data_IF_452434335619
#
_entry.id   IF_452434335619
#
_cell.length_a   1.000
_cell.length_b   1.000
_cell.length_c   1.000
_cell.angle_alpha   90.00
_cell.angle_beta   90.00
_cell.angle_gamma   90.00
#
_symmetry.space_group_name_H-M   'P 1'
#
loop_
_entity.id
_entity.type
_entity.pdbx_description
1 polymer ?
#
# COMPACT_ATOMS: atom_id res chain seq x y z
N UNK A 1 19.97 2.18 7.97
CA UNK A 1 19.60 2.16 9.10
C UNK A 1 18.28 3.18 9.22
N UNK A 2 16.86 2.53 9.34
CA UNK A 2 15.74 2.94 9.23
C UNK A 2 15.68 4.17 10.15
N UNK A 3 15.31 5.73 10.06
CA UNK A 3 15.08 6.43 11.13
C UNK A 3 13.18 6.71 11.10
N UNK A 4 12.83 6.74 12.73
CA UNK A 4 11.60 6.90 12.97
C UNK A 4 11.36 7.99 13.42
N UNK A 5 10.13 8.44 13.05
CA UNK A 5 9.10 9.63 14.13
C UNK A 5 8.09 8.64 15.08
N UNK A 6 8.25 8.83 16.02
CA UNK A 6 7.33 8.45 17.19
C UNK A 6 6.18 9.37 17.35
N UNK A 7 4.72 8.93 17.43
CA UNK A 7 3.66 10.13 17.39
C UNK A 7 2.93 9.05 18.32
N UNK A 8 3.02 9.57 20.25
CA UNK A 8 1.78 9.02 21.14
C UNK A 8 0.55 9.92 21.53
N UNK A 9 -0.71 9.56 21.37
CA UNK A 9 -1.54 9.97 21.89
C UNK A 9 -2.08 9.64 23.02
N UNK A 10 -2.42 11.02 23.86
CA UNK A 10 -2.55 10.66 24.96
C UNK A 10 -4.26 11.81 25.20
N UNK A 11 -5.16 11.39 26.36
CA UNK A 11 -6.36 11.73 26.91
C UNK A 11 -7.03 11.18 27.90
N UNK A 12 -7.30 11.80 28.66
CA UNK A 12 -7.77 11.31 30.08
C UNK A 12 -9.55 11.23 29.61
N UNK A 13 -9.48 9.80 29.42
CA UNK A 13 -10.92 9.01 29.27
C UNK A 13 -12.25 9.14 30.02
N UNK A 14 -11.76 9.24 31.58
CA UNK A 14 -12.66 9.64 32.67
C UNK A 14 -12.23 10.71 33.47
N UNK A 15 -13.84 11.03 34.09
CA UNK A 15 -14.11 12.07 34.51
C UNK A 15 -12.63 12.24 35.64
N UNK A 16 -11.70 12.21 36.18
CA UNK A 16 -11.12 12.43 37.62
C UNK A 16 -11.42 13.09 39.01
N UNK A 17 -11.86 12.32 39.77
CA UNK A 17 -12.06 12.91 41.38
C UNK A 17 -11.23 13.94 41.51
N UNK A 18 -11.37 14.60 42.94
CA UNK A 18 -10.65 15.89 43.02
C UNK A 18 -9.19 15.46 43.84
N UNK A 19 -9.38 13.87 44.75
CA UNK A 19 -7.79 13.75 44.59
C UNK A 19 -7.09 12.69 43.90
N UNK A 20 -7.68 12.97 42.62
CA UNK A 20 -6.78 11.67 41.66
C UNK A 20 -6.34 12.72 40.82
N UNK A 21 -5.38 12.31 40.65
CA UNK A 21 -4.30 12.89 39.73
C UNK A 21 -3.58 11.65 38.55
N UNK A 22 -3.44 11.87 36.76
CA UNK A 22 -2.94 10.91 36.11
C UNK A 22 -1.59 12.27 35.67
N UNK A 23 -0.39 11.51 36.09
CA UNK A 23 1.12 12.74 35.65
C UNK A 23 1.94 11.09 34.88
N UNK A 24 2.80 11.41 34.32
CA UNK A 24 3.55 10.27 34.03
C UNK A 24 4.64 11.15 33.52
N UNK A 25 5.91 10.20 33.24
CA UNK A 25 7.04 10.48 32.56
C UNK A 25 7.51 9.35 31.30
N UNK A 26 7.72 9.67 30.37
CA UNK A 26 7.82 8.61 29.07
C UNK A 26 9.54 9.03 28.91
N UNK A 27 10.51 7.64 28.87
CA UNK A 27 11.54 7.41 28.83
C UNK A 27 11.79 6.71 27.36
N UNK A 28 13.23 6.80 26.45
CA UNK A 28 13.00 6.06 25.01
C UNK A 28 14.54 5.57 25.69
N UNK A 29 14.36 4.08 25.27
CA UNK A 29 15.61 3.42 25.85
C UNK A 29 16.83 3.83 27.05
N UNK A 30 15.62 3.93 27.87
CA UNK A 30 15.91 4.45 29.37
C UNK A 30 16.40 5.48 29.40
N UNK A 31 16.18 6.65 28.85
CA UNK A 31 16.71 8.16 28.49
C UNK A 31 15.37 8.65 28.72
N UNK A 32 15.56 10.14 29.41
CA UNK A 32 14.24 11.18 29.61
C UNK A 32 13.88 11.51 28.09
N UNK A 33 12.65 11.79 27.60
CA UNK A 33 11.49 11.63 26.63
C UNK A 33 11.20 12.73 26.43
N UNK A 34 10.19 12.97 27.55
CA UNK A 34 9.15 13.62 27.54
C UNK A 34 8.50 13.31 29.32
N UNK A 35 8.48 14.70 29.92
CA UNK A 35 7.66 14.50 30.84
C UNK A 35 7.94 15.43 32.20
N UNK A 36 6.98 16.13 33.55
CA UNK A 36 5.92 15.22 33.25
C UNK A 36 4.68 15.46 32.48
N UNK A 37 3.77 14.32 32.48
CA UNK A 37 2.58 15.14 31.59
C UNK A 37 1.17 14.76 32.28
N UNK A 38 -0.02 15.19 32.18
CA UNK A 38 -0.97 15.36 32.43
C UNK A 38 -2.09 15.15 31.07
N UNK A 39 -2.58 14.17 30.95
CA UNK A 39 -4.02 14.31 29.92
C UNK A 39 -4.73 15.22 30.22
N UNK A 40 -5.29 15.87 29.54
CA UNK A 40 -7.19 16.66 29.24
C UNK A 40 -8.10 15.73 29.97
N UNK A 41 -8.75 15.81 30.18
CA UNK A 41 -10.67 14.80 30.03
C UNK A 41 -10.94 15.47 28.38
N UNK A 42 -11.32 14.52 27.51
CA UNK A 42 -11.92 13.91 26.42
C UNK A 42 -10.93 15.02 25.51
N UNK A 43 -10.07 15.63 25.87
CA UNK A 43 -9.00 16.36 25.12
C UNK A 43 -7.36 15.85 24.67
N UNK A 44 -7.11 15.66 23.39
CA UNK A 44 -6.07 14.79 23.11
C UNK A 44 -4.82 15.40 22.88
N UNK A 45 -3.71 14.87 23.66
CA UNK A 45 -2.34 15.77 23.45
C UNK A 45 -1.77 14.93 22.46
N UNK A 46 -0.55 15.12 21.90
CA UNK A 46 0.10 14.28 20.86
C UNK A 46 1.69 14.52 20.98
N UNK A 47 2.46 13.36 22.17
CA UNK A 47 4.07 13.77 22.24
C UNK A 47 4.60 13.11 21.31
N UNK A 48 5.43 13.50 20.52
CA UNK A 48 6.21 13.15 19.68
C UNK A 48 7.70 13.30 19.14
N UNK A 49 8.49 12.63 18.54
CA UNK A 49 9.64 12.66 17.80
C UNK A 49 10.14 14.10 17.42
N UNK A 50 10.72 15.26 17.57
CA UNK A 50 10.78 15.89 16.58
C UNK A 50 12.41 15.87 15.60
N UNK A 51 13.17 15.33 16.19
CA UNK A 51 14.32 14.57 15.00
C UNK A 51 13.78 12.60 14.58
N UNK A 52 14.76 11.81 13.54
CA UNK A 52 14.20 10.96 13.01
C UNK A 52 15.72 9.64 14.00
N UNK A 53 14.65 8.92 14.86
CA UNK A 53 15.50 8.65 15.44
C UNK A 53 16.11 6.98 14.94
N UNK A 54 17.42 6.46 15.28
CA UNK A 54 17.64 5.69 14.21
C UNK A 54 17.97 4.93 15.59
N UNK A 55 17.76 3.69 14.99
CA UNK A 55 17.89 2.40 16.35
C UNK A 55 19.38 1.78 16.47
N UNK A 56 19.93 2.40 17.78
CA UNK A 56 21.03 1.74 17.36
C UNK A 56 21.31 0.01 17.74
N UNK A 57 19.67 -0.17 18.10
CA UNK A 57 19.91 -2.09 18.75
C UNK A 57 18.34 -2.11 17.79
N UNK A 58 18.61 -3.44 17.91
CA UNK A 58 17.14 -4.58 17.45
C UNK A 58 15.92 -3.88 17.19
N UNK A 59 15.85 -3.65 18.78
CA UNK A 59 14.13 -2.87 19.24
C UNK A 59 14.02 -1.33 19.93
N UNK A 60 13.02 -0.74 19.80
CA UNK A 60 12.51 0.82 20.37
C UNK A 60 12.09 0.08 21.72
N UNK A 61 12.43 0.87 22.78
CA UNK A 61 11.69 0.54 24.15
C UNK A 61 11.39 1.63 24.71
N UNK A 62 10.25 1.92 24.82
CA UNK A 62 9.24 3.24 24.93
C UNK A 62 9.00 2.73 26.71
N UNK A 63 9.11 3.10 27.70
CA UNK A 63 8.36 3.18 29.02
C UNK A 63 8.05 4.68 29.44
N UNK A 64 6.52 4.02 29.77
CA UNK A 64 5.91 5.46 30.53
C UNK A 64 5.71 5.02 31.78
N UNK A 65 5.89 6.39 32.61
CA UNK A 65 5.89 5.45 33.94
C UNK A 65 5.14 6.24 35.29
N UNK A 66 4.37 5.84 36.07
CA UNK A 66 3.70 7.19 36.83
C UNK A 66 4.83 7.88 37.41
N UNK A 67 4.18 8.90 37.88
CA UNK A 67 4.52 10.66 38.26
C UNK A 67 4.80 9.61 39.82
N UNK A 68 5.58 10.58 40.56
CA UNK A 68 5.50 10.12 42.10
C UNK A 68 4.36 11.23 42.79
N UNK A 69 3.60 12.23 42.12
CA UNK A 69 2.73 13.03 42.28
C UNK A 69 1.59 12.62 41.88
N UNK A 70 1.50 11.31 40.80
CA UNK A 70 0.28 10.57 40.53
C UNK A 70 -0.39 10.02 41.29
N UNK A 71 -2.02 10.05 41.48
CA UNK A 71 -2.45 8.34 42.04
C UNK A 71 -2.59 7.21 41.32
N UNK A 72 -2.58 7.69 39.97
CA UNK A 72 -3.20 6.86 39.15
C UNK A 72 -1.99 6.29 38.01
N UNK A 73 -1.76 5.07 37.54
CA UNK A 73 -0.74 4.34 36.73
C UNK A 73 -0.95 5.87 35.35
N UNK A 74 0.25 5.51 34.46
CA UNK A 74 0.10 6.09 32.78
C UNK A 74 -1.26 5.16 32.29
N UNK A 75 -1.80 6.30 31.16
CA UNK A 75 -2.30 5.56 30.28
C UNK A 75 -1.61 5.86 28.76
N UNK A 76 -2.06 4.97 27.81
CA UNK A 76 -1.74 5.49 26.59
C UNK A 76 -2.94 4.81 25.28
N UNK A 77 -3.40 5.87 24.64
CA UNK A 77 -4.38 5.73 23.97
C UNK A 77 -4.50 5.59 22.54
N UNK A 78 -2.96 5.73 21.73
CA UNK A 78 -2.50 5.20 20.42
C UNK A 78 -1.28 5.66 20.15
N UNK A 79 -0.50 4.80 19.36
CA UNK A 79 0.53 5.40 19.04
C UNK A 79 0.75 5.14 17.89
N UNK A 80 1.60 5.52 16.77
CA UNK A 80 2.27 6.14 15.36
C UNK A 80 3.66 5.74 15.41
N UNK A 81 4.07 5.18 14.72
CA UNK A 81 5.56 4.87 14.48
C UNK A 81 5.54 5.11 12.45
N UNK A 82 6.02 6.68 12.03
CA UNK A 82 6.58 6.84 10.81
C UNK A 82 7.93 5.70 10.85
N UNK A 83 7.95 5.30 9.73
CA UNK A 83 9.81 4.76 9.06
C UNK A 83 9.88 5.92 8.32
N UNK A 84 10.87 6.80 8.29
CA UNK A 84 11.43 7.34 6.99
C UNK A 84 11.95 6.32 6.31
N UNK A 85 11.38 6.46 5.25
CA UNK A 85 12.37 5.35 4.00
C UNK A 85 12.93 6.37 3.44
N UNK A 86 14.30 6.53 3.72
CA UNK A 86 15.17 7.44 2.58
C UNK A 86 14.23 6.71 1.29
N UNK A 87 14.55 7.32 0.07
CA UNK A 87 13.56 7.35 -1.18
C UNK A 87 14.86 6.70 -1.77
N UNK A 88 15.26 5.46 -2.40
CA UNK A 88 16.31 5.48 -3.57
C UNK A 88 15.54 4.90 -4.78
N UNK A 89 14.27 4.41 -4.24
CA UNK A 89 13.61 4.50 -5.80
C UNK A 89 12.93 5.59 -6.38
N UNK A 90 12.67 5.82 -7.25
CA UNK A 90 11.66 6.38 -8.32
C UNK A 90 10.65 6.30 -8.21
N UNK A 91 9.41 7.40 -8.30
CA UNK A 91 8.08 7.09 -8.74
C UNK A 91 7.76 5.85 -9.72
N UNK A 92 6.77 5.14 -9.58
CA UNK A 92 6.33 4.36 -10.80
C UNK A 92 5.93 5.23 -12.24
N UNK A 93 6.43 5.11 -12.69
CA UNK A 93 6.25 5.61 -14.18
C UNK A 93 4.97 5.94 -14.64
N UNK A 94 4.57 7.41 -14.75
CA UNK A 94 3.08 7.83 -15.09
C UNK A 94 2.66 7.69 -15.67
N UNK A 95 2.95 7.25 -17.14
CA UNK A 95 2.24 6.66 -17.88
C UNK A 95 1.30 5.22 -17.32
N UNK A 96 2.25 4.41 -16.29
CA UNK A 96 1.87 3.39 -15.42
C UNK A 96 0.97 3.13 -14.75
N UNK A 97 0.84 4.28 -13.46
CA UNK A 97 0.49 5.34 -12.66
C UNK A 97 -1.05 4.99 -13.22
N UNK A 98 -1.38 5.98 -14.05
CA UNK A 98 -2.65 6.36 -14.81
C UNK A 98 -3.39 5.69 -15.41
N UNK A 99 -2.89 4.17 -16.43
CA UNK A 99 -3.06 3.30 -16.40
C UNK A 99 -3.82 2.24 -15.76
N UNK A 100 -3.29 2.15 -14.47
CA UNK A 100 -3.58 0.85 -13.63
C UNK A 100 -4.71 1.52 -13.06
N UNK A 101 -4.87 2.80 -12.64
CA UNK A 101 -5.60 3.77 -11.89
C UNK A 101 -6.71 3.90 -12.73
N UNK A 102 -7.10 3.85 -13.51
CA UNK A 102 -8.14 4.16 -14.98
C UNK A 102 -8.18 2.57 -15.07
N UNK A 103 -8.15 1.63 -14.90
CA UNK A 103 -8.25 0.24 -14.96
C UNK A 103 -9.19 -0.39 -13.91
N UNK A 104 -8.28 0.08 -12.48
CA UNK A 104 -9.75 -0.16 -11.24
C UNK A 104 -10.20 0.79 -11.30
N UNK A 105 -10.44 1.96 -11.62
CA UNK A 105 -12.02 2.85 -11.81
C UNK A 105 -12.76 2.09 -12.50
N UNK A 106 -12.28 2.10 -14.11
CA UNK A 106 -13.36 1.26 -14.77
C UNK A 106 -13.85 -0.04 -14.27
N UNK A 107 -13.01 -1.15 -14.45
CA UNK A 107 -13.72 -1.92 -13.28
C UNK A 107 -14.02 -2.32 -12.06
N UNK A 108 -13.78 -1.25 -11.46
CA UNK A 108 -14.69 -0.79 -9.79
C UNK A 108 -14.02 -1.76 -9.00
N UNK A 109 -12.35 -2.43 -9.89
CA UNK A 109 -11.75 -3.48 -8.48
C UNK A 109 -11.92 -3.14 -6.85
N UNK A 110 -12.13 -4.21 -6.55
CA UNK A 110 -12.20 -4.13 -5.19
C UNK A 110 -11.37 -4.37 -3.92
N UNK A 111 -9.94 -4.35 -4.80
CA UNK A 111 -8.21 -4.69 -3.91
C UNK A 111 -7.88 -3.61 -3.25
N UNK A 112 -7.38 -3.62 -2.49
CA UNK A 112 -7.02 -2.35 -1.84
C UNK A 112 -5.51 -1.96 -1.91
N UNK A 113 -5.63 -1.21 -3.38
CA UNK A 113 -4.68 -0.36 -4.30
C UNK A 113 -4.92 1.06 -3.76
N UNK A 114 -3.97 1.21 -3.16
CA UNK A 114 -3.55 2.75 -2.63
C UNK A 114 -1.95 3.31 -2.44
N UNK A 115 -1.93 4.56 -3.16
CA UNK A 115 -0.15 5.36 -3.36
C UNK A 115 0.14 4.48 -5.06
N UNK A 116 1.32 4.54 -4.60
CA UNK A 116 2.01 4.08 -6.17
C UNK A 116 1.68 2.38 -6.34
N UNK A 117 1.66 2.19 -7.41
CA UNK A 117 1.58 0.92 -7.90
C UNK A 117 2.64 -0.38 -7.53
N UNK A 118 3.81 0.23 -7.64
CA UNK A 118 5.05 -0.30 -8.24
C UNK A 118 5.96 -0.13 -6.56
N UNK A 119 6.16 1.29 -6.28
CA UNK A 119 7.00 1.67 -5.08
C UNK A 119 6.47 1.49 -3.66
N UNK A 120 7.04 1.25 -2.49
CA UNK A 120 8.24 0.93 -2.59
C UNK A 120 8.44 -0.82 -2.93
N UNK A 121 9.36 -1.31 -4.09
CA UNK A 121 9.73 -2.40 -4.51
C UNK A 121 8.86 -3.57 -3.78
N UNK A 122 9.15 -3.52 -2.33
CA UNK A 122 8.34 -4.57 -1.51
C UNK A 122 7.08 -4.69 -1.04
N UNK A 123 6.25 -3.55 -1.59
CA UNK A 123 5.26 -3.62 -1.25
C UNK A 123 4.38 -2.94 -2.85
N UNK A 124 4.64 -3.34 -3.68
CA UNK A 124 3.62 -3.15 -5.10
C UNK A 124 2.63 -3.94 -4.79
N UNK A 125 1.70 -3.60 -5.27
CA UNK A 125 0.05 -3.61 -5.45
C UNK A 125 -0.05 -5.37 -5.45
N UNK A 126 -1.10 -5.69 -5.02
CA UNK A 126 -1.50 -7.35 -5.54
C UNK A 126 -1.56 -7.26 -6.58
N UNK A 127 -1.13 -8.27 -7.36
CA UNK A 127 -1.56 -8.83 -8.88
C UNK A 127 -0.51 -8.06 -9.64
N UNK A 128 0.46 -6.98 -9.44
CA UNK A 128 1.49 -6.49 -9.85
C UNK A 128 2.76 -7.15 -10.22
N UNK A 129 3.46 -7.10 -10.92
CA UNK A 129 5.24 -7.39 -10.97
C UNK A 129 5.05 -6.13 -11.51
N UNK A 130 6.63 -5.72 -11.50
CA UNK A 130 7.43 -4.54 -12.03
C UNK A 130 9.01 -5.13 -12.05
N UNK A 131 9.41 -4.52 -13.18
CA UNK A 131 10.72 -3.84 -13.25
C UNK A 131 10.99 -2.81 -12.60
N UNK A 132 12.44 -2.59 -12.43
CA UNK A 132 12.93 -1.66 -11.66
C UNK A 132 14.27 -0.91 -12.11
N UNK A 133 14.28 -0.45 -13.43
CA UNK A 133 14.93 -0.06 -14.33
C UNK A 133 15.78 1.40 -13.19
N UNK A 134 16.96 1.48 -13.71
CA UNK A 134 17.54 3.03 -12.93
C UNK A 134 16.63 4.04 -12.71
N UNK A 135 15.53 4.20 -13.84
CA UNK A 135 15.27 5.59 -14.24
C UNK A 135 13.46 5.41 -13.28
N UNK A 136 12.76 4.71 -13.78
CA UNK A 136 11.37 4.29 -13.06
C UNK A 136 11.13 3.28 -13.08
N UNK A 137 10.36 2.79 -11.96
CA UNK A 137 9.43 0.74 -12.20
C UNK A 137 8.58 1.14 -13.40
N UNK A 138 8.83 -0.37 -13.62
CA UNK A 138 7.48 -0.36 -15.22
C UNK A 138 6.64 -1.20 -14.62
N UNK A 139 5.57 -1.31 -15.29
CA UNK A 139 4.43 -2.97 -14.78
C UNK A 139 4.83 -3.39 -16.01
N UNK A 140 5.40 -4.78 -15.60
CA UNK A 140 5.76 -6.30 -16.42
C UNK A 140 4.89 -6.96 -16.63
N UNK A 141 3.88 -7.69 -15.56
CA UNK A 141 2.63 -7.78 -15.36
C UNK A 141 1.64 -7.30 -14.50
N UNK A 142 0.11 -7.61 -14.86
CA UNK A 142 -0.91 -7.56 -14.20
C UNK A 142 -1.74 -8.78 -14.02
N UNK A 143 -1.62 -9.33 -13.20
CA UNK A 143 -3.05 -10.31 -12.29
C UNK A 143 -4.30 -9.58 -12.76
N UNK A 144 -5.28 -10.09 -13.23
CA UNK A 144 -6.72 -9.02 -12.95
C UNK A 144 -7.30 -10.70 -13.42
N UNK A 145 -7.11 -11.77 -12.74
CA UNK A 145 -7.96 -13.02 -12.89
C UNK A 145 -8.89 -13.11 -11.78
N UNK A 146 -10.15 -13.92 -12.01
CA UNK A 146 -11.07 -13.66 -10.84
C UNK A 146 -11.50 -12.64 -10.26
N UNK A 147 -11.60 -11.49 -10.85
CA UNK A 147 -11.95 -10.23 -10.26
C UNK A 147 -12.88 -9.50 -10.48
N UNK A 148 -13.75 -10.38 -10.64
CA UNK A 148 -15.20 -10.00 -11.50
C UNK A 148 -15.18 -8.98 -12.37
N UNK A 149 -14.63 -9.19 -12.81
CA UNK A 149 -14.44 -7.80 -14.14
C UNK A 149 -15.44 -8.07 -15.21
N UNK A 150 -16.29 -7.20 -15.96
CA UNK A 150 -17.30 -7.39 -16.86
C UNK A 150 -16.97 -6.21 -17.64
N UNK A 151 -17.42 -6.30 -19.03
CA UNK A 151 -17.59 -5.48 -20.22
C UNK A 151 -16.33 -5.77 -20.96
N UNK A 152 -16.06 -4.76 -21.75
CA UNK A 152 -14.91 -5.05 -23.34
C UNK A 152 -13.26 -4.89 -22.10
N UNK A 153 -12.42 -5.08 -22.63
CA UNK A 153 -10.99 -4.61 -22.34
C UNK A 153 -10.72 -3.00 -22.63
N UNK A 154 -10.52 -2.92 -21.24
CA UNK A 154 -9.84 -1.59 -21.28
C UNK A 154 -9.12 -0.92 -22.55
N UNK A 155 -9.19 0.36 -22.62
CA UNK A 155 -8.17 0.85 -23.74
C UNK A 155 -6.76 1.40 -22.77
N UNK A 156 -7.12 1.26 -21.50
CA UNK A 156 -6.07 1.95 -20.50
C UNK A 156 -5.01 0.87 -20.62
N UNK A 157 -5.17 -0.37 -20.83
CA UNK A 157 -3.84 -1.54 -21.28
C UNK A 157 -3.14 -1.32 -22.49
N UNK A 158 -3.32 -0.58 -23.30
CA UNK A 158 -2.74 0.36 -24.18
C UNK A 158 -1.40 1.13 -23.29
N UNK A 159 -1.75 1.71 -22.66
CA UNK A 159 -0.70 2.70 -22.22
C UNK A 159 0.38 1.50 -20.95
N UNK A 160 0.67 0.78 -20.55
CA UNK A 160 1.27 -0.30 -20.03
C UNK A 160 2.12 -0.90 -21.20
N UNK A 161 2.61 -0.19 -21.42
CA UNK A 161 3.90 -0.33 -22.66
C UNK A 161 5.28 -1.21 -22.71
N UNK A 162 5.12 -2.23 -21.50
CA UNK A 162 6.47 -2.62 -20.78
C UNK A 162 5.51 -3.89 -20.37
N UNK A 163 4.60 -3.80 -20.62
CA UNK A 163 3.80 -5.36 -19.93
C UNK A 163 4.42 -6.73 -20.80
N UNK A 164 4.57 -7.99 -19.97
CA UNK A 164 4.70 -9.29 -20.92
C UNK A 164 4.15 -9.81 -20.15
N UNK A 165 3.26 -9.73 -19.58
CA UNK A 165 1.73 -10.66 -19.15
C UNK A 165 0.89 -10.02 -18.24
N UNK A 166 -0.47 -10.38 -19.19
CA UNK A 166 -1.58 -9.94 -19.03
C UNK A 166 -2.66 -11.18 -18.40
N UNK A 167 -2.78 -11.11 -17.34
CA UNK A 167 -4.05 -12.56 -17.01
C UNK A 167 -5.12 -11.55 -16.67
N UNK A 168 -6.47 -11.85 -17.55
CA UNK A 168 -7.54 -11.47 -17.38
C UNK A 168 -8.42 -12.83 -17.17
N UNK A 169 -8.20 -13.99 -16.94
CA UNK A 169 -9.21 -15.07 -17.00
C UNK A 169 -9.90 -15.19 -15.73
N UNK A 170 -10.73 -15.65 -15.61
CA UNK A 170 -12.00 -16.18 -14.68
C UNK A 170 -12.85 -14.87 -15.00
N UNK A 171 -13.02 -13.92 -15.23
CA UNK A 171 -13.77 -13.01 -15.53
C UNK A 171 -15.30 -12.84 -16.71
N UNK A 172 -15.92 -11.90 -16.42
CA UNK A 172 -17.40 -12.05 -16.99
C UNK A 172 -17.24 -11.22 -18.14
N UNK A 173 -16.15 -10.93 -18.95
CA UNK A 173 -15.42 -10.14 -19.87
C UNK A 173 -16.60 -10.70 -20.92
N UNK A 174 -16.93 -9.34 -22.03
CA UNK A 174 -17.54 -9.75 -23.30
C UNK A 174 -16.81 -9.02 -24.49
N UNK A 175 -17.31 -9.20 -25.49
CA UNK A 175 -16.71 -8.27 -26.75
C UNK A 175 -15.78 -9.13 -27.27
N UNK A 176 -14.98 -8.18 -28.27
CA UNK A 176 -13.56 -8.89 -29.13
C UNK A 176 -12.91 -8.27 -28.64
N UNK A 177 -10.79 -9.30 -28.67
CA UNK A 177 -10.23 -9.14 -28.07
C UNK A 177 -9.77 -7.96 -28.97
N UNK A 178 -9.42 -6.97 -28.34
CA UNK A 178 -9.12 -5.49 -29.26
C UNK A 178 -7.63 -5.48 -29.67
N UNK A 179 -7.57 -5.06 -30.95
CA UNK A 179 -6.51 -5.20 -31.74
C UNK A 179 -5.09 -4.28 -30.79
N UNK A 180 -4.95 -3.47 -30.11
CA UNK A 180 -4.16 -2.41 -29.61
C UNK A 180 -3.40 -3.62 -28.81
N UNK A 181 -3.93 -4.98 -28.27
CA UNK A 181 -2.93 -5.58 -27.67
C UNK A 181 -1.55 -6.58 -28.68
N UNK A 182 -2.17 -6.35 -29.83
CA UNK A 182 -1.32 -6.96 -30.86
C UNK A 182 -0.50 -6.02 -30.98
N UNK A 183 -0.22 -4.38 -30.50
CA UNK A 183 0.47 -3.52 -30.58
C UNK A 183 1.43 -3.63 -29.40
N UNK A 184 1.22 -3.95 -28.50
CA UNK A 184 2.39 -3.95 -27.07
C UNK A 184 3.18 -4.33 -27.32
N UNK A 185 4.52 -3.73 -27.61
CA UNK A 185 5.72 -4.38 -27.92
C UNK A 185 6.38 -5.31 -26.95
N UNK A 186 6.00 -5.46 -25.82
CA UNK A 186 6.80 -6.66 -24.81
C UNK A 186 5.50 -7.91 -24.50
N UNK A 187 4.53 -7.62 -25.16
CA UNK A 187 3.67 -8.44 -24.26
C UNK A 187 3.62 -9.45 -24.76
N UNK A 188 4.12 -10.92 -24.39
CA UNK A 188 4.33 -12.25 -24.24
C UNK A 188 3.42 -13.17 -24.12
N UNK A 189 2.69 -12.79 -23.00
CA UNK A 189 1.55 -13.60 -22.63
C UNK A 189 0.36 -13.05 -22.45
N UNK A 190 -0.60 -13.65 -22.94
CA UNK A 190 -2.02 -12.85 -22.85
C UNK A 190 -3.09 -13.96 -22.39
N UNK A 191 -3.09 -14.59 -21.09
CA UNK A 191 -4.48 -15.38 -20.77
C UNK A 191 -5.97 -14.36 -20.57
N UNK A 192 -7.02 -15.47 -21.27
CA UNK A 192 -8.21 -14.55 -21.13
C UNK A 192 -9.53 -15.93 -21.38
N UNK A 193 -10.05 -15.78 -20.94
CA UNK A 193 -11.25 -16.68 -21.07
C UNK A 193 -12.74 -16.60 -21.39
N UNK A 194 -13.17 -16.90 -22.48
CA UNK A 194 -14.46 -16.35 -22.64
C UNK A 194 -14.43 -15.45 -24.32
N UNK A 195 -13.44 -15.77 -25.10
CA UNK A 195 -13.41 -14.42 -26.20
C UNK A 195 -13.18 -15.30 -27.51
N UNK A 196 -13.87 -14.99 -28.81
CA UNK A 196 -13.47 -15.60 -29.96
C UNK A 196 -12.32 -14.69 -30.32
N UNK A 197 -11.53 -15.94 -31.10
CA UNK A 197 -10.05 -15.68 -30.99
C UNK A 197 -9.84 -15.53 -32.92
N UNK A 198 -11.41 -15.46 -33.33
CA UNK A 198 -11.12 -15.29 -34.96
C UNK A 198 -10.43 -13.51 -35.24
N UNK A 199 -10.39 -12.79 -34.19
CA UNK A 199 -9.62 -11.15 -34.69
C UNK A 199 -7.99 -11.30 -34.38
N UNK A 200 -7.41 -12.00 -33.72
CA UNK A 200 -5.99 -12.35 -33.24
C UNK A 200 -5.28 -12.66 -34.69
N UNK A 201 -4.62 -11.57 -34.99
CA UNK A 201 -3.91 -11.53 -36.12
C UNK A 201 -2.30 -11.88 -35.43
N UNK A 202 -2.10 -12.88 -35.95
CA UNK A 202 -0.61 -13.39 -34.92
C UNK A 202 0.38 -12.96 -34.20
N UNK A 203 0.95 -13.06 -33.16
CA UNK A 203 2.34 -13.23 -32.84
C UNK A 203 2.28 -13.41 -31.48
N UNK A 204 1.00 -13.39 -30.66
CA UNK A 204 0.86 -13.17 -29.27
C UNK A 204 0.88 -14.90 -28.71
N UNK A 205 1.27 -15.61 -28.13
CA UNK A 205 1.24 -16.99 -27.20
C UNK A 205 -0.04 -16.72 -26.46
N UNK A 206 -1.30 -16.97 -26.88
CA UNK A 206 -2.62 -16.92 -26.46
C UNK A 206 -2.69 -18.33 -25.79
N UNK A 207 -2.61 -18.77 -24.58
CA UNK A 207 -2.97 -19.38 -23.94
C UNK A 207 -4.52 -19.60 -23.51
N UNK A 208 -5.20 -20.38 -24.29
CA UNK A 208 -6.52 -20.39 -23.75
C UNK A 208 -7.23 -21.41 -22.73
N UNK A 209 -7.46 -21.42 -21.71
CA UNK A 209 -7.80 -22.46 -20.94
C UNK A 209 -9.89 -22.42 -21.47
N UNK A 210 -10.21 -22.93 -22.41
CA UNK A 210 -11.36 -23.69 -22.26
C UNK A 210 -11.90 -24.36 -21.11
N UNK A 211 -13.02 -23.91 -20.67
CA UNK A 211 -13.74 -24.68 -19.50
C UNK A 211 -14.17 -25.88 -20.34
N UNK A 212 -14.19 -27.45 -20.60
CA UNK A 212 -14.86 -27.75 -21.45
C UNK A 212 -16.72 -27.59 -20.51
N UNK A 213 -17.47 -27.45 -20.90
CA UNK A 213 -18.72 -27.66 -20.18
C UNK A 213 -18.71 -28.88 -20.51
N UNK A 214 -18.74 -30.31 -19.92
CA UNK A 214 -19.63 -31.21 -19.91
C UNK A 214 -21.12 -30.84 -20.35
#
# INVERSE_FOLDING_TARGET
MHSNHIYMHFAEIEKLQANESRQFNITFNGEPFYGPSSPGYMSATTIYSREAWSPTGQYINFSIFKDENSTLPPILNAYEIYMVKPAPQSATNHDDIDAITNIQSTYKITRIWQGDPCAPQNYSWEGLKCSYPEDFPRTISLDLSSSGITGEISLSISNLTMIKTLELSNNNLRGSIPEFLSQLPELEVLEVTNFDTHSLKSQVFVTIKSQDLC
#
